data_IF_987634552727
#
_entry.id   IF_987634552727
#
_cell.length_a   1.000
_cell.length_b   1.000
_cell.length_c   1.000
_cell.angle_alpha   90.00
_cell.angle_beta   90.00
_cell.angle_gamma   90.00
#
_symmetry.space_group_name_H-M   'P 1'
#
loop_
_entity.id
_entity.type
_entity.pdbx_description
1 polymer ?
#
# COMPACT_ATOMS: atom_id res chain seq x y z
N UNK A 1 -0.85 10.17 -33.31
CA UNK A 1 -0.30 10.55 -32.06
C UNK A 1 -1.18 10.06 -30.87
N UNK A 2 -0.55 8.82 -30.41
CA UNK A 2 -1.52 8.25 -29.35
C UNK A 2 -1.13 8.82 -27.89
N UNK A 3 -0.66 10.06 -27.13
CA UNK A 3 0.13 10.69 -25.97
C UNK A 3 -0.71 10.23 -24.97
N UNK A 4 -0.97 9.10 -24.25
CA UNK A 4 -1.09 8.98 -22.74
C UNK A 4 -2.19 10.52 -21.74
N UNK A 5 -3.16 10.11 -22.28
CA UNK A 5 -4.63 10.96 -20.88
C UNK A 5 -4.55 10.13 -19.60
N UNK A 6 -4.10 8.54 -19.85
CA UNK A 6 -3.84 7.98 -18.45
C UNK A 6 -2.93 8.45 -17.65
N UNK A 7 -2.28 9.62 -17.86
CA UNK A 7 -1.12 10.00 -16.62
C UNK A 7 -1.92 11.35 -15.88
N UNK A 8 -2.85 12.49 -16.04
CA UNK A 8 -3.69 13.64 -15.70
C UNK A 8 -4.56 13.47 -15.38
N UNK A 9 -5.74 12.15 -15.08
CA UNK A 9 -6.55 11.81 -13.92
C UNK A 9 -6.73 11.50 -13.08
N UNK A 10 -5.69 10.98 -12.77
CA UNK A 10 -4.85 9.90 -11.76
C UNK A 10 -5.13 10.95 -10.16
N UNK A 11 -4.17 12.45 -10.56
CA UNK A 11 -4.46 13.40 -9.42
C UNK A 11 -5.08 14.21 -9.24
N UNK A 12 -6.22 13.49 -9.36
CA UNK A 12 -7.38 14.87 -9.61
C UNK A 12 -8.57 14.00 -8.44
N UNK A 13 -8.31 12.45 -8.46
CA UNK A 13 -9.38 11.38 -7.74
C UNK A 13 -8.44 11.33 -6.06
N UNK A 14 -7.23 10.98 -6.31
CA UNK A 14 -6.49 10.92 -4.94
C UNK A 14 -6.76 11.79 -3.88
N UNK A 15 -7.70 11.65 -3.69
CA UNK A 15 -8.20 13.05 -2.03
C UNK A 15 -7.27 11.95 -0.76
N UNK A 16 -6.09 13.24 -0.82
CA UNK A 16 -5.63 13.28 0.82
C UNK A 16 -5.56 12.69 1.78
N UNK A 17 -4.89 11.07 1.43
CA UNK A 17 -5.19 9.90 1.70
C UNK A 17 -3.84 9.62 2.32
N UNK A 18 -2.75 9.69 2.39
CA UNK A 18 -1.32 9.07 2.69
C UNK A 18 -1.34 7.71 1.98
N UNK A 19 -1.02 7.90 0.69
CA UNK A 19 -0.05 7.17 -0.13
C UNK A 19 1.26 7.16 -0.41
N UNK A 20 1.76 5.82 -0.15
CA UNK A 20 3.37 5.41 -0.66
C UNK A 20 3.81 6.10 -1.73
N UNK A 21 4.76 7.00 -2.42
CA UNK A 21 5.02 6.88 -3.25
C UNK A 21 5.54 5.85 -4.66
N UNK A 22 4.88 5.73 -5.87
CA UNK A 22 5.54 4.68 -6.54
C UNK A 22 6.77 4.24 -6.64
N UNK A 23 7.80 4.96 -6.46
CA UNK A 23 8.86 5.22 -6.42
C UNK A 23 9.49 4.29 -5.19
N UNK A 24 9.37 4.58 -4.22
CA UNK A 24 9.60 3.72 -2.99
C UNK A 24 9.32 2.06 -2.98
N UNK A 25 8.08 1.88 -3.83
CA UNK A 25 8.13 0.21 -3.75
C UNK A 25 7.39 0.24 -4.96
N UNK A 26 8.16 0.13 -6.20
CA UNK A 26 7.99 -0.12 -7.69
C UNK A 26 7.15 -1.27 -7.74
N UNK A 27 7.29 -2.54 -7.09
CA UNK A 27 7.16 -4.40 -6.74
C UNK A 27 5.45 -4.34 -6.49
N UNK A 28 5.06 -2.94 -6.04
CA UNK A 28 3.66 -2.91 -5.26
C UNK A 28 2.98 -2.49 -6.54
N UNK A 29 1.64 -3.27 -6.33
CA UNK A 29 0.36 -2.36 -7.10
C UNK A 29 -0.32 -1.61 -6.06
N UNK A 30 -1.17 -0.15 -6.86
CA UNK A 30 -1.42 0.83 -5.85
C UNK A 30 -2.68 -0.22 -4.52
N UNK A 31 -2.94 -1.36 -5.08
CA UNK A 31 -3.76 -2.10 -3.70
C UNK A 31 -3.04 -2.47 -2.75
N UNK A 32 -2.06 -2.97 -2.81
CA UNK A 32 -0.96 -3.65 -1.87
C UNK A 32 0.16 -1.99 -1.37
N UNK A 33 0.12 -1.65 -1.70
CA UNK A 33 0.52 0.14 -1.14
C UNK A 33 0.07 1.04 -0.33
N UNK A 34 -1.80 1.01 -1.08
CA UNK A 34 -2.60 1.05 0.05
C UNK A 34 -2.73 0.58 1.55
N UNK A 35 -2.84 -0.89 1.62
CA UNK A 35 -2.09 -1.71 2.31
C UNK A 35 -1.01 -1.70 3.46
N UNK A 36 0.09 -1.26 2.47
CA UNK A 36 1.11 -0.96 3.30
C UNK A 36 1.09 0.33 4.27
N UNK A 37 0.52 1.23 3.48
CA UNK A 37 0.45 2.75 4.09
C UNK A 37 -0.81 2.31 5.36
N UNK A 38 -1.79 1.44 5.81
CA UNK A 38 -2.49 0.99 6.64
C UNK A 38 -1.41 0.63 7.66
N UNK A 39 -0.69 -0.43 7.31
CA UNK A 39 0.27 -0.81 8.32
C UNK A 39 1.12 -0.15 8.67
N UNK A 40 2.01 0.98 7.72
CA UNK A 40 2.42 1.33 8.54
C UNK A 40 1.87 2.82 9.59
N UNK A 41 0.44 3.06 9.45
CA UNK A 41 -0.26 3.68 10.70
C UNK A 41 -0.48 3.12 11.30
N UNK A 42 0.01 2.03 11.55
CA UNK A 42 -0.50 0.65 12.88
C UNK A 42 -1.45 0.35 12.84
N UNK A 43 -2.24 -0.19 11.97
CA UNK A 43 -3.59 -0.55 11.70
C UNK A 43 -3.63 -2.35 11.49
N UNK A 44 -4.50 -3.18 12.74
CA UNK A 44 -4.64 -4.53 12.62
C UNK A 44 -5.39 -4.68 11.34
N UNK A 45 -4.92 -6.23 11.02
CA UNK A 45 -5.30 -6.88 9.90
C UNK A 45 -6.92 -6.84 9.58
N UNK A 46 -7.92 -6.24 10.88
CA UNK A 46 -9.03 -6.87 11.12
C UNK A 46 -9.99 -5.06 10.72
N UNK A 47 -8.72 -4.00 11.24
CA UNK A 47 -9.28 -2.54 10.90
C UNK A 47 -8.82 -1.96 9.21
N UNK A 48 -7.96 -2.84 8.69
CA UNK A 48 -7.99 -3.04 7.53
C UNK A 48 -8.99 -3.36 6.82
N UNK A 49 -9.43 -4.71 7.26
CA UNK A 49 -10.61 -5.36 6.48
C UNK A 49 -11.23 -4.66 6.36
N UNK A 50 -12.57 -4.16 7.52
CA UNK A 50 -13.01 -3.15 7.73
C UNK A 50 -13.20 -2.34 6.95
N UNK A 51 -11.76 -1.36 6.81
CA UNK A 51 -11.50 0.06 5.92
C UNK A 51 -11.91 -0.27 4.90
N UNK A 52 -11.54 -1.90 3.84
CA UNK A 52 -11.12 -1.33 2.78
C UNK A 52 -12.21 -2.88 2.40
N UNK A 53 -13.35 -3.06 2.88
CA UNK A 53 -14.57 -4.08 2.75
C UNK A 53 -14.01 -5.42 2.67
N UNK A 54 -12.95 -6.13 2.99
CA UNK A 54 -11.97 -6.80 2.54
C UNK A 54 -12.15 -8.19 3.62
N UNK A 55 -12.17 -9.26 3.95
CA UNK A 55 -11.83 -10.19 4.71
C UNK A 55 -11.39 -10.07 5.43
N UNK A 56 -10.44 -10.24 6.94
CA UNK A 56 -9.34 -10.24 7.61
C UNK A 56 -8.38 -11.10 6.69
N UNK A 57 -9.02 -12.38 6.15
CA UNK A 57 -8.13 -13.65 5.70
C UNK A 57 -7.46 -12.76 4.54
N UNK A 58 -8.40 -11.97 3.52
CA UNK A 58 -7.64 -11.63 2.38
C UNK A 58 -6.69 -10.71 2.33
N UNK A 59 -7.06 -9.44 3.87
CA UNK A 59 -5.86 -8.73 4.10
C UNK A 59 -4.97 -9.65 4.80
N UNK A 60 -4.57 -10.72 4.98
CA UNK A 60 -3.30 -11.53 5.92
C UNK A 60 -2.53 -11.77 4.61
N UNK A 61 -3.69 -12.72 3.68
CA UNK A 61 -2.71 -12.78 2.31
C UNK A 61 -2.24 -11.73 1.39
N UNK A 62 -2.79 -10.20 1.49
CA UNK A 62 -1.75 -9.25 1.08
C UNK A 62 -0.94 -9.18 1.89
N UNK A 63 -1.18 -8.98 3.21
CA UNK A 63 0.36 -9.12 3.77
C UNK A 63 0.96 -9.34 3.45
N UNK A 64 0.74 -10.58 3.65
CA UNK A 64 2.07 -11.72 3.33
C UNK A 64 2.57 -11.75 1.96
N UNK A 65 1.90 -11.13 0.51
CA UNK A 65 2.80 -10.97 -0.24
C UNK A 65 3.66 -9.98 -0.25
N UNK A 66 2.86 -8.60 -0.06
CA UNK A 66 3.73 -7.20 0.35
C UNK A 66 4.54 -7.73 1.10
N UNK A 67 4.93 -8.56 2.19
CA UNK A 67 6.32 -8.28 2.92
C UNK A 67 7.38 -9.40 1.89
N UNK A 68 6.67 -10.13 1.32
CA UNK A 68 7.61 -11.00 0.35
C UNK A 68 8.44 -9.78 -0.93
N UNK A 69 7.32 -9.09 -1.33
CA UNK A 69 7.64 -7.87 -2.24
C UNK A 69 8.89 -6.58 -2.04
N UNK A 70 8.48 -6.24 -0.62
CA UNK A 70 9.51 -5.28 -0.22
C UNK A 70 10.82 -6.22 0.54
N UNK A 71 10.88 -7.28 0.50
CA UNK A 71 11.74 -7.92 1.32
C UNK A 71 12.14 -7.91 3.08
N UNK A 72 10.68 -7.47 3.51
CA UNK A 72 10.60 -7.27 5.31
C UNK A 72 10.28 -9.17 5.89
N UNK A 73 10.66 -9.22 6.98
CA UNK A 73 10.60 -10.15 7.68
C UNK A 73 9.58 -10.10 8.27
N UNK A 74 8.93 -8.80 8.73
CA UNK A 74 7.92 -8.48 9.44
C UNK A 74 6.98 -7.64 9.42
N UNK A 75 6.05 -7.24 9.94
CA UNK A 75 5.24 -6.46 9.78
C UNK A 75 5.73 -4.81 10.74
N UNK A 76 6.60 -4.81 11.46
CA UNK A 76 7.24 -4.26 12.28
C UNK A 76 8.43 -3.44 11.04
N UNK A 77 9.12 -4.49 10.37
CA UNK A 77 10.13 -4.27 9.54
C UNK A 77 9.59 -3.66 7.97
N UNK A 78 8.13 -4.18 7.83
CA UNK A 78 7.75 -3.24 6.64
C UNK A 78 7.16 -1.60 6.95
N UNK A 79 6.86 -1.51 8.88
CA UNK A 79 6.48 0.11 9.37
C UNK A 79 7.50 0.92 8.94
N UNK A 80 9.02 0.35 9.60
CA UNK A 80 10.48 0.92 9.16
C UNK A 80 10.89 1.26 8.13
N UNK A 81 10.40 0.36 6.59
CA UNK A 81 10.61 0.67 5.46
C UNK A 81 10.28 1.90 4.90
N UNK A 82 8.88 1.89 5.06
CA UNK A 82 7.88 2.79 5.09
C UNK A 82 8.38 4.29 5.49
N UNK A 83 9.08 4.19 6.76
CA UNK A 83 9.18 5.22 7.52
C UNK A 83 10.24 6.17 7.30
N UNK A 84 11.64 5.18 6.58
CA UNK A 84 12.41 5.12 6.18
C UNK A 84 13.05 5.83 4.54
N UNK A 85 11.77 5.61 4.08
CA UNK A 85 12.13 5.89 2.62
C UNK A 85 11.43 7.64 2.38
N UNK A 86 12.58 8.13 3.18
CA UNK A 86 12.37 10.06 3.32
C UNK A 86 13.89 10.96 3.19
#
# INVERSE_FOLDING_TARGET
>A
IGGSLAGRLADLVHGRGGEIPEDDFPSLTSRERQILALIAKGLTNSAIAERLGLSGKTVANYVSVILAKIDAADRNEATRKVTGAR
#
